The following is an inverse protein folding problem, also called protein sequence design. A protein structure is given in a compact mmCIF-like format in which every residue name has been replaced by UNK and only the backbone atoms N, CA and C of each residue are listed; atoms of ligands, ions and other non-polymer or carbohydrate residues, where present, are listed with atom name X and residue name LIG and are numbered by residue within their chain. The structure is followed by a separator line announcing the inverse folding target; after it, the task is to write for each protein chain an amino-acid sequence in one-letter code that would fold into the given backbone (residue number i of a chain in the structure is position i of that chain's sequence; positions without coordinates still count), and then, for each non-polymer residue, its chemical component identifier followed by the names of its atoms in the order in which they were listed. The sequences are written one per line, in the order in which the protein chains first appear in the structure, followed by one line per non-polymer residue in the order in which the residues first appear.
data_IF_887665586073
#
_entry.id   IF_887665586073
#
_cell.length_a   1.000
_cell.length_b   1.000
_cell.length_c   1.000
_cell.angle_alpha   90.00
_cell.angle_beta   90.00
_cell.angle_gamma   90.00
#
_symmetry.space_group_name_H-M   'P 1'
#
loop_
_entity.id
_entity.type
_entity.pdbx_description
1 polymer ?
#
# COMPACT_ATOMS: atom_id res chain seq x y z
N UNK A 1 -23.77 5.12 21.71
CA UNK A 1 -23.17 5.60 20.88
C UNK A 1 -23.49 6.41 20.02
N UNK A 2 -22.87 7.58 20.15
CA UNK A 2 -23.24 8.80 19.96
C UNK A 2 -22.03 9.44 18.60
N UNK A 3 -22.79 8.92 17.17
CA UNK A 3 -22.85 9.00 15.96
C UNK A 3 -22.93 10.01 16.47
N UNK A 4 -22.65 11.22 15.84
CA UNK A 4 -23.59 12.64 15.68
C UNK A 4 -24.00 12.49 13.95
N UNK A 5 -25.27 12.69 13.84
CA UNK A 5 -26.13 12.66 13.03
C UNK A 5 -25.52 13.73 12.00
N UNK A 6 -25.07 13.55 10.66
CA UNK A 6 -24.43 14.58 9.64
C UNK A 6 -23.76 14.06 8.42
N UNK A 7 -23.28 12.93 8.32
CA UNK A 7 -22.72 12.64 7.04
C UNK A 7 -22.79 11.16 6.23
N UNK A 8 -23.37 10.11 7.54
CA UNK A 8 -23.57 8.94 6.60
C UNK A 8 -25.26 8.95 6.22
N UNK A 9 -25.24 8.42 5.24
CA UNK A 9 -26.32 7.93 4.85
C UNK A 9 -27.51 6.98 5.88
N UNK A 10 -28.59 6.98 5.60
CA UNK A 10 -29.18 6.52 6.80
C UNK A 10 -29.38 4.55 6.88
N UNK A 11 -29.21 4.62 5.22
CA UNK A 11 -28.91 3.45 4.70
C UNK A 11 -27.86 2.28 5.90
N UNK A 12 -26.74 2.91 5.61
CA UNK A 12 -25.22 2.60 5.88
C UNK A 12 -25.64 2.93 7.92
N UNK A 13 -26.20 3.61 8.55
CA UNK A 13 -26.38 3.52 9.48
C UNK A 13 -27.12 2.59 10.46
N UNK A 14 -28.04 2.42 9.28
CA UNK A 14 -29.08 1.01 9.61
C UNK A 14 -28.62 -0.17 10.04
N UNK A 15 -27.85 -0.17 8.77
CA UNK A 15 -27.02 -1.55 8.74
C UNK A 15 -26.07 -1.59 9.82
N UNK A 16 -25.37 -1.04 9.99
CA UNK A 16 -24.14 -0.97 11.06
C UNK A 16 -25.19 -1.25 12.49
N UNK A 17 -25.99 -0.26 12.41
CA UNK A 17 -26.46 -0.74 14.27
C UNK A 17 -27.31 -2.27 14.31
N UNK A 18 -27.30 -2.69 13.37
CA UNK A 18 -28.07 -3.99 12.81
C UNK A 18 -27.10 -4.69 12.74
N UNK A 19 -25.64 -4.70 12.46
CA UNK A 19 -24.25 -5.49 12.72
C UNK A 19 -24.06 -5.74 14.23
N UNK A 20 -24.60 -4.43 15.07
CA UNK A 20 -24.07 -4.79 16.68
C UNK A 20 -25.60 -6.02 16.57
N UNK A 21 -26.68 -5.34 16.62
CA UNK A 21 -27.60 -6.40 17.17
C UNK A 21 -27.59 -7.78 16.67
N UNK A 22 -27.18 -8.12 15.38
CA UNK A 22 -26.84 -9.51 14.54
C UNK A 22 -25.67 -9.99 15.85
N UNK A 23 -24.35 -9.44 16.38
CA UNK A 23 -23.55 -10.26 16.14
C UNK A 23 -23.77 -10.15 18.24
N UNK A 24 -24.70 -9.37 18.50
CA UNK A 24 -24.80 -9.73 20.30
C UNK A 24 -25.66 -10.56 20.15
N UNK A 25 -26.86 -10.81 19.37
CA UNK A 25 -27.97 -11.86 19.27
C UNK A 25 -26.96 -12.84 19.14
N UNK A 26 -25.93 -13.55 18.01
CA UNK A 26 -24.76 -14.12 17.83
C UNK A 26 -24.06 -15.03 19.23
N UNK A 27 -23.87 -14.21 19.93
CA UNK A 27 -22.72 -14.39 21.03
C UNK A 27 -23.58 -14.64 21.97
N UNK A 28 -25.33 -14.18 22.38
CA UNK A 28 -25.58 -14.20 23.29
C UNK A 28 -25.41 -13.41 24.28
N UNK A 29 -25.17 -11.87 24.18
CA UNK A 29 -24.82 -11.08 25.02
C UNK A 29 -23.60 -11.62 25.31
N UNK A 30 -22.32 -12.14 25.28
CA UNK A 30 -21.70 -12.23 26.35
C UNK A 30 -20.62 -11.31 26.07
N UNK A 31 -19.56 -10.88 26.62
CA UNK A 31 -18.61 -9.86 26.14
C UNK A 31 -18.16 -10.04 24.86
N UNK A 32 -17.89 -9.51 23.94
CA UNK A 32 -17.11 -9.09 22.84
C UNK A 32 -16.08 -8.16 22.46
N UNK A 33 -15.13 -8.40 22.24
CA UNK A 33 -14.07 -7.49 22.04
C UNK A 33 -14.62 -6.18 20.70
N UNK A 34 -14.14 -5.19 21.27
CA UNK A 34 -14.67 -3.86 20.83
C UNK A 34 -14.41 -3.86 19.31
N UNK A 35 -13.12 -3.96 18.27
CA UNK A 35 -12.79 -4.39 17.24
C UNK A 35 -13.08 -5.42 16.43
N UNK A 36 -14.29 -6.52 17.19
CA UNK A 36 -14.59 -7.51 16.50
C UNK A 36 -16.41 -6.97 16.42
N UNK A 37 -16.67 -6.47 17.08
CA UNK A 37 -17.78 -5.75 17.46
C UNK A 37 -18.15 -4.32 15.98
N UNK A 38 -17.58 -3.25 16.46
CA UNK A 38 -16.99 -2.53 15.44
C UNK A 38 -17.36 -2.95 14.18
N UNK A 39 -15.71 -3.46 14.01
CA UNK A 39 -15.24 -4.02 12.59
C UNK A 39 -16.63 -5.26 11.45
N UNK A 40 -17.27 -5.88 12.31
CA UNK A 40 -18.40 -6.49 11.87
C UNK A 40 -19.55 -5.36 11.51
N UNK A 41 -19.62 -4.71 12.32
CA UNK A 41 -20.75 -3.33 11.93
C UNK A 41 -20.27 -2.67 10.59
N UNK A 42 -19.23 -1.99 10.89
CA UNK A 42 -18.68 -1.10 9.48
C UNK A 42 -18.58 -2.25 8.21
N UNK A 43 -18.47 -3.45 8.70
CA UNK A 43 -18.02 -4.28 7.43
C UNK A 43 -19.50 -4.46 6.84
N UNK A 44 -20.63 -4.78 7.73
CA UNK A 44 -21.52 -4.57 6.92
C UNK A 44 -22.60 -3.20 6.66
N UNK A 45 -21.71 -2.19 7.09
CA UNK A 45 -22.51 -1.06 6.50
C UNK A 45 -21.95 0.17 5.87
N UNK A 46 -20.39 -0.12 5.67
CA UNK A 46 -19.91 0.53 4.89
C UNK A 46 -19.20 -0.26 3.56
N UNK A 47 -19.15 0.91 2.59
CA UNK A 47 -18.02 0.18 1.39
C UNK A 47 -16.72 1.09 1.54
N UNK A 48 -15.38 0.59 1.48
CA UNK A 48 -14.10 0.67 1.93
C UNK A 48 -13.69 1.61 0.18
N UNK A 49 -13.47 2.58 0.79
CA UNK A 49 -13.15 3.93 0.09
C UNK A 49 -11.59 3.84 -0.72
N UNK A 50 -11.68 4.65 -1.20
CA UNK A 50 -10.01 4.74 -2.04
C UNK A 50 -9.33 5.88 -0.98
N UNK A 51 -10.15 6.80 -0.20
CA UNK A 51 -9.84 8.19 0.87
C UNK A 51 -9.56 7.28 1.76
N UNK A 52 -10.62 6.26 2.65
CA UNK A 52 -10.72 5.38 3.77
C UNK A 52 -9.10 4.89 3.96
N UNK A 53 -8.66 3.88 2.62
CA UNK A 53 -7.57 3.51 2.22
C UNK A 53 -6.36 4.24 2.60
N UNK A 54 -6.26 5.80 1.97
CA UNK A 54 -5.17 6.80 1.59
C UNK A 54 -5.43 7.03 3.31
N UNK A 55 -6.38 7.74 3.97
CA UNK A 55 -6.33 7.94 5.29
C UNK A 55 -5.75 6.97 6.44
N UNK A 56 -5.88 5.65 6.40
CA UNK A 56 -5.63 4.60 7.30
C UNK A 56 -3.91 4.54 6.78
N UNK A 57 -3.46 4.84 5.75
CA UNK A 57 -2.27 4.55 5.08
C UNK A 57 -1.68 6.19 5.69
N UNK A 58 -2.22 7.01 5.63
CA UNK A 58 -1.26 8.11 7.01
C UNK A 58 -1.22 8.09 8.45
N UNK A 59 -2.35 7.42 8.95
CA UNK A 59 -2.54 6.61 10.21
C UNK A 59 -1.15 6.01 10.65
N UNK A 60 -0.73 4.91 9.73
CA UNK A 60 -0.38 3.82 9.58
C UNK A 60 1.38 4.13 9.39
N UNK A 61 1.70 5.10 8.84
CA UNK A 61 2.89 5.87 8.29
C UNK A 61 3.33 6.74 9.48
N UNK A 62 2.17 7.30 10.36
CA UNK A 62 2.57 8.20 11.22
C UNK A 62 2.77 8.16 12.61
N UNK A 63 2.83 6.30 12.45
CA UNK A 63 2.62 5.85 13.96
C UNK A 63 1.67 5.91 14.68
N UNK A 64 0.08 6.20 14.11
CA UNK A 64 -1.05 6.29 14.71
C UNK A 64 -1.65 4.72 14.54
N UNK A 65 -1.19 3.82 14.52
CA UNK A 65 -1.89 2.45 14.48
C UNK A 65 -2.31 2.06 15.79
N UNK A 66 -3.35 1.39 16.12
CA UNK A 66 -4.00 1.43 17.62
C UNK A 66 -4.07 -0.41 17.75
N UNK A 67 -2.62 -0.56 18.71
CA UNK A 67 -3.27 -2.09 19.21
C UNK A 67 -4.67 -2.40 19.53
N UNK A 68 -4.97 -3.80 19.05
CA UNK A 68 -6.53 -3.97 18.95
C UNK A 68 -6.82 -4.16 20.69
N UNK A 69 -6.14 -4.64 21.72
CA UNK A 69 -6.38 -4.39 22.79
C UNK A 69 -7.11 -2.75 23.22
N UNK A 70 -5.71 -2.00 23.14
CA UNK A 70 -6.59 -0.40 22.70
C UNK A 70 -7.93 0.39 22.90
N UNK A 71 -7.99 -0.60 21.39
CA UNK A 71 -9.61 -0.01 20.82
C UNK A 71 -10.68 -0.27 21.94
N UNK A 72 -10.55 -1.09 22.50
CA UNK A 72 -11.54 -1.41 24.16
C UNK A 72 -11.70 0.10 24.53
N UNK A 73 -10.79 0.90 24.85
CA UNK A 73 -11.27 2.55 25.09
C UNK A 73 -11.63 3.47 24.17
N UNK A 74 -12.25 3.03 23.03
CA UNK A 74 -12.62 3.81 21.71
C UNK A 74 -13.52 5.32 22.26
N UNK A 75 -14.45 4.89 23.55
CA UNK A 75 -15.22 6.05 23.92
C UNK A 75 -14.56 7.35 24.88
N UNK A 76 -12.97 6.63 24.89
CA UNK A 76 -11.72 7.92 25.52
C UNK A 76 -11.47 8.67 24.39
N UNK A 77 -11.04 8.43 23.20
CA UNK A 77 -10.65 8.75 21.93
C UNK A 77 -11.12 10.30 21.34
N UNK A 78 -10.55 10.92 21.05
CA UNK A 78 -11.06 11.83 19.86
C UNK A 78 -11.91 11.83 18.54
N UNK A 79 -12.10 12.27 18.03
CA UNK A 79 -12.81 12.12 16.87
C UNK A 79 -12.23 11.66 15.62
N UNK A 80 -10.97 12.25 15.66
CA UNK A 80 -10.14 11.66 14.73
C UNK A 80 -9.00 10.47 14.50
N UNK A 81 -8.81 10.38 15.99
CA UNK A 81 -8.52 8.57 17.01
C UNK A 81 -9.46 7.93 16.62
N UNK A 82 -10.84 8.36 17.14
CA UNK A 82 -12.18 7.04 16.66
C UNK A 82 -12.43 6.65 15.37
N UNK A 83 -11.86 7.45 14.69
CA UNK A 83 -12.06 7.25 13.07
C UNK A 83 -11.52 6.54 12.44
N UNK A 84 -9.53 6.72 13.22
CA UNK A 84 -8.68 5.25 12.48
C UNK A 84 -9.08 4.13 13.67
N UNK A 85 -9.62 4.06 14.84
CA UNK A 85 -9.89 2.81 15.21
C UNK A 85 -11.30 2.07 14.81
N UNK A 86 -12.28 2.92 14.17
CA UNK A 86 -13.13 1.93 13.52
C UNK A 86 -12.74 1.93 12.06
N UNK A 87 -11.62 2.32 10.98
CA UNK A 87 -10.93 2.00 9.80
C UNK A 87 -10.26 0.57 10.42
N UNK A 88 -9.30 0.47 11.43
CA UNK A 88 -8.56 -0.54 11.75
C UNK A 88 -9.68 -1.61 12.24
N UNK A 89 -10.49 -1.63 12.84
CA UNK A 89 -11.39 -2.22 13.11
C UNK A 89 -12.15 -3.22 12.53
N UNK A 90 -12.50 -2.50 11.29
CA UNK A 90 -13.04 -2.64 9.72
C UNK A 90 -11.83 -4.00 9.02
N UNK A 91 -10.80 -3.08 9.07
CA UNK A 91 -9.22 -3.88 8.44
C UNK A 91 -9.29 -5.46 9.07
N UNK A 92 -8.96 -5.30 10.60
CA UNK A 92 -8.88 -6.04 11.21
C UNK A 92 -10.60 -7.64 11.07
N UNK A 93 -11.10 -7.02 11.08
CA UNK A 93 -12.60 -8.11 11.11
C UNK A 93 -12.14 -8.50 9.36
N UNK A 94 -12.07 -7.59 8.54
CA UNK A 94 -11.82 -7.73 6.81
C UNK A 94 -10.94 -9.19 6.89
N UNK A 95 -9.70 -8.88 7.30
CA UNK A 95 -8.39 -9.82 7.70
C UNK A 95 -8.81 -10.84 8.02
N UNK A 96 -9.45 -10.98 9.23
CA UNK A 96 -10.05 -12.51 9.94
C UNK A 96 -10.58 -13.12 8.99
N UNK A 97 -11.34 -12.45 8.25
CA UNK A 97 -12.80 -13.30 7.44
C UNK A 97 -11.57 -13.63 6.13
N UNK A 98 -11.13 -12.45 5.32
CA UNK A 98 -9.81 -12.76 4.27
C UNK A 98 -9.22 -14.31 4.36
N UNK A 99 -8.43 -13.70 5.81
CA UNK A 99 -7.65 -15.13 6.02
C UNK A 99 -7.89 -16.86 6.76
N UNK A 100 -9.03 -16.47 7.55
CA UNK A 100 -9.34 -17.55 7.85
C UNK A 100 -10.72 -18.17 7.89
N UNK A 101 -11.57 -17.36 7.04
CA UNK A 101 -13.02 -17.97 6.57
C UNK A 101 -13.71 -17.59 7.50
N UNK A 102 -15.15 -17.86 6.54
CA UNK A 102 -16.16 -17.37 7.58
C UNK A 102 -16.43 -18.79 8.75
N UNK A 103 -16.20 -19.99 8.50
CA UNK A 103 -16.08 -21.08 8.89
C UNK A 103 -15.34 -21.14 10.49
N UNK A 104 -14.31 -20.32 10.86
CA UNK A 104 -13.39 -20.03 12.08
C UNK A 104 -14.20 -18.63 12.42
N UNK A 105 -15.04 -17.99 11.30
CA UNK A 105 -16.37 -17.45 12.26
C UNK A 105 -17.06 -17.21 13.22
N UNK A 106 -17.68 -18.56 12.47
CA UNK A 106 -18.56 -19.21 13.32
C UNK A 106 -18.24 -19.90 14.33
N UNK A 107 -17.11 -20.64 14.26
CA UNK A 107 -16.41 -21.10 15.40
C UNK A 107 -16.24 -20.33 16.48
N UNK A 108 -15.11 -19.31 16.33
CA UNK A 108 -15.15 -17.63 16.87
C UNK A 108 -16.46 -17.74 17.91
N UNK A 109 -17.55 -17.08 17.58
CA UNK A 109 -19.11 -16.55 17.89
C UNK A 109 -19.59 -17.83 18.63
N UNK A 110 -20.04 -18.95 17.89
CA UNK A 110 -20.10 -20.05 18.73
C UNK A 110 -19.28 -20.29 20.12
N UNK A 111 -17.89 -20.33 20.28
CA UNK A 111 -17.16 -20.33 21.42
C UNK A 111 -17.71 -18.58 22.39
N UNK A 112 -17.61 -18.04 22.06
CA UNK A 112 -17.96 -16.63 22.68
C UNK A 112 -19.19 -17.13 23.26
N UNK A 113 -20.12 -17.32 22.68
CA UNK A 113 -21.52 -17.73 23.25
C UNK A 113 -21.90 -18.57 24.03
N UNK A 114 -20.38 -19.71 24.15
CA UNK A 114 -20.66 -20.63 25.24
C UNK A 114 -19.88 -20.12 26.55
N UNK A 115 -19.55 -18.65 26.61
CA UNK A 115 -19.13 -17.78 28.20
C UNK A 115 -17.46 -18.26 28.16
N UNK A 116 -16.87 -18.61 26.70
CA UNK A 116 -15.23 -18.77 26.94
C UNK A 116 -14.90 -17.62 26.91
N UNK A 117 -13.93 -17.53 27.62
CA UNK A 117 -12.70 -16.43 27.63
C UNK A 117 -12.66 -16.28 25.91
N UNK A 118 -12.11 -14.93 25.18
CA UNK A 118 -11.97 -14.49 24.07
C UNK A 118 -10.50 -15.35 23.72
N UNK A 119 -9.09 -15.65 24.40
CA UNK A 119 -8.35 -16.55 24.03
C UNK A 119 -8.36 -17.95 23.78
N UNK A 120 -9.22 -18.61 24.77
CA UNK A 120 -9.87 -19.78 24.47
C UNK A 120 -10.62 -19.45 23.30
N UNK A 121 -11.55 -18.63 22.49
CA UNK A 121 -12.72 -18.86 21.28
C UNK A 121 -11.85 -18.53 20.35
N UNK A 122 -10.59 -18.09 20.25
CA UNK A 122 -9.75 -17.35 19.26
C UNK A 122 -8.93 -18.99 19.19
N UNK A 123 -8.08 -19.52 20.33
CA UNK A 123 -7.67 -20.39 20.05
C UNK A 123 -7.98 -21.43 19.44
N UNK A 124 -9.29 -21.97 19.92
CA UNK A 124 -10.24 -22.56 19.25
C UNK A 124 -10.86 -22.64 17.57
N UNK A 125 -11.11 -20.98 17.52
CA UNK A 125 -11.38 -20.29 15.64
C UNK A 125 -9.95 -20.98 14.57
N UNK A 126 -9.37 -20.53 15.42
CA UNK A 126 -7.46 -19.95 14.42
C UNK A 126 -6.77 -20.70 15.05
N UNK A 127 -6.49 -21.39 15.89
CA UNK A 127 -5.35 -22.13 16.58
C UNK A 127 -4.28 -20.95 17.19
N UNK A 128 -4.75 -19.76 17.18
CA UNK A 128 -3.71 -18.54 18.05
C UNK A 128 -4.70 -17.71 18.86
N UNK A 129 -3.91 -17.45 20.24
CA UNK A 129 -4.67 -16.48 21.11
C UNK A 129 -4.90 -15.07 20.39
N UNK A 130 -5.44 -13.95 21.12
CA UNK A 130 -5.73 -12.53 20.55
C UNK A 130 -4.44 -11.90 20.23
N UNK A 131 -3.56 -12.12 21.20
CA UNK A 131 -2.02 -11.02 20.84
C UNK A 131 -1.68 -11.87 20.19
N UNK A 132 -1.51 -13.28 19.61
CA UNK A 132 -0.66 -14.06 18.62
C UNK A 132 -1.53 -13.02 17.10
N UNK A 133 -2.81 -13.19 17.24
CA UNK A 133 -3.60 -12.55 15.83
C UNK A 133 -3.43 -11.00 16.28
N UNK A 134 -3.17 -10.36 17.05
CA UNK A 134 -2.83 -8.51 16.90
C UNK A 134 -1.36 -8.41 16.15
N UNK A 135 -0.24 -9.64 16.71
CA UNK A 135 0.86 -9.25 15.98
C UNK A 135 1.24 -9.98 14.62
N UNK A 136 0.17 -10.46 14.10
CA UNK A 136 -0.37 -11.48 12.69
C UNK A 136 -0.75 -10.10 12.06
N UNK A 137 -2.00 -9.41 12.26
CA UNK A 137 -2.52 -8.19 11.69
C UNK A 137 -1.83 -7.33 11.94
N UNK A 138 -0.87 -6.97 13.04
CA UNK A 138 -0.12 -5.35 13.00
C UNK A 138 0.89 -5.56 11.51
N UNK A 139 1.38 -6.65 11.71
CA UNK A 139 2.46 -7.01 10.80
C UNK A 139 2.02 -6.85 8.91
N UNK A 140 0.52 -7.66 8.88
CA UNK A 140 -0.39 -7.39 7.58
C UNK A 140 -0.37 -5.82 7.72
N UNK A 141 -0.88 -4.74 8.20
CA UNK A 141 -0.90 -3.39 8.23
C UNK A 141 0.05 -3.08 7.79
N UNK A 142 1.09 -3.20 8.40
CA UNK A 142 2.79 -2.55 8.20
C UNK A 142 2.78 -2.85 6.56
N UNK A 143 2.55 -4.20 6.63
CA UNK A 143 3.10 -4.60 5.03
C UNK A 143 2.42 -4.04 3.95
N UNK A 144 1.26 -3.35 4.22
CA UNK A 144 -0.01 -3.04 2.87
C UNK A 144 0.18 -1.34 3.26
N UNK A 145 0.56 -0.84 4.40
CA UNK A 145 0.81 0.55 4.34
C UNK A 145 2.13 1.00 4.51
N UNK A 146 2.98 0.21 3.94
CA UNK A 146 4.30 0.68 4.13
C UNK A 146 4.52 2.11 2.75
N UNK A 147 5.17 2.67 3.46
CA UNK A 147 6.09 4.09 2.36
C UNK A 147 6.05 3.81 1.13
N UNK A 148 6.79 2.40 0.44
CA UNK A 148 6.97 1.77 -0.37
C UNK A 148 5.35 1.49 -1.75
N UNK A 149 4.54 0.93 -0.45
CA UNK A 149 3.52 0.76 -1.56
C UNK A 149 3.01 2.34 -1.84
N UNK A 150 3.34 2.72 -0.59
CA UNK A 150 2.40 4.59 -0.76
C UNK A 150 3.17 5.31 -2.36
N UNK A 151 4.64 5.29 -2.48
CA UNK A 151 5.55 6.02 -3.24
C UNK A 151 5.18 4.81 -4.67
N UNK A 152 4.86 3.56 -4.85
CA UNK A 152 5.06 2.93 -5.83
C UNK A 152 3.59 2.96 -6.71
N UNK A 153 2.40 3.09 -5.78
CA UNK A 153 1.07 2.98 -6.18
C UNK A 153 0.94 4.47 -6.98
N UNK A 154 1.69 5.48 -6.70
CA UNK A 154 1.28 7.04 -7.51
C UNK A 154 2.20 6.77 -8.81
N UNK A 155 1.17 7.17 -9.61
CA UNK A 155 1.39 7.49 -11.36
C UNK A 155 2.60 8.88 -11.32
N UNK A 156 2.27 9.85 -10.45
CA UNK A 156 3.33 10.65 -9.78
C UNK A 156 4.58 10.30 -9.62
N UNK A 157 5.28 9.32 -8.66
CA UNK A 157 6.28 8.93 -9.21
C UNK A 157 6.66 8.59 -10.09
N UNK A 158 6.29 8.12 -11.15
CA UNK A 158 6.40 6.60 -12.66
C UNK A 158 6.71 8.62 -13.24
N UNK A 159 5.95 9.44 -13.42
CA UNK A 159 5.90 10.60 -13.68
C UNK A 159 7.13 11.23 -13.75
N UNK A 160 7.39 11.50 -12.44
CA UNK A 160 8.86 12.15 -12.11
C UNK A 160 9.68 11.33 -12.45
N UNK A 161 9.97 10.01 -11.81
CA UNK A 161 11.30 9.05 -12.59
C UNK A 161 11.45 9.28 -14.26
N UNK A 162 10.27 9.28 -15.13
CA UNK A 162 10.47 9.60 -16.46
C UNK A 162 10.68 10.35 -16.44
N UNK A 163 10.20 11.64 -16.10
CA UNK A 163 10.85 12.75 -16.07
C UNK A 163 12.27 13.02 -15.69
N UNK A 164 13.17 12.76 -14.76
CA UNK A 164 13.95 12.71 -14.48
C UNK A 164 14.68 11.90 -15.42
N UNK A 165 14.77 10.99 -16.08
CA UNK A 165 15.07 9.90 -17.05
C UNK A 165 15.18 10.78 -18.35
N UNK A 166 14.30 11.66 -18.85
CA UNK A 166 14.16 12.39 -20.05
C UNK A 166 15.05 13.57 -19.92
N UNK A 167 15.34 14.06 -19.20
CA UNK A 167 15.77 15.26 -18.24
C UNK A 167 17.33 15.37 -18.79
N UNK A 168 17.58 13.89 -18.15
CA UNK A 168 19.08 13.18 -18.21
C UNK A 168 19.25 12.88 -19.20
N UNK A 169 18.24 12.32 -19.81
CA UNK A 169 18.74 12.08 -21.55
C UNK A 169 18.96 12.65 -22.69
N UNK A 170 18.47 13.89 -22.11
CA UNK A 170 18.04 15.65 -22.86
C UNK A 170 19.66 16.12 -22.45
N UNK A 171 19.56 16.07 -21.42
CA UNK A 171 20.92 16.86 -21.04
C UNK A 171 22.55 16.21 -21.46
N UNK A 172 22.70 14.61 -20.91
CA UNK A 172 23.55 13.98 -21.95
C UNK A 172 23.65 13.81 -23.42
N UNK A 173 22.61 14.10 -23.92
CA UNK A 173 22.74 14.21 -25.49
C UNK A 173 23.22 15.55 -26.10
N UNK A 174 22.58 16.68 -25.20
CA UNK A 174 22.91 18.26 -25.55
C UNK A 174 24.65 18.44 -25.49
N UNK A 175 24.98 17.89 -24.17
CA UNK A 175 26.43 17.62 -23.66
C UNK A 175 27.14 16.58 -24.50
N UNK A 176 27.09 15.89 -25.33
CA UNK A 176 27.85 14.53 -26.02
C UNK A 176 27.81 15.51 -27.31
N UNK A 177 26.71 16.73 -28.14
CA UNK A 177 27.08 17.22 -28.77
C UNK A 177 27.95 18.15 -29.18
N UNK A 178 28.51 18.63 -28.24
CA UNK A 178 29.45 19.76 -27.95
C UNK A 178 30.84 19.00 -27.64
N UNK A 179 31.08 17.90 -27.59
CA UNK A 179 31.83 16.70 -27.19
C UNK A 179 32.51 15.83 -28.64
N UNK A 180 31.59 15.84 -29.78
CA UNK A 180 32.11 15.54 -30.87
C UNK A 180 32.30 16.85 -31.54
N UNK A 181 31.94 17.92 -31.94
CA UNK A 181 32.60 19.04 -31.81
C UNK A 181 33.87 19.27 -32.38
N UNK A 182 34.07 19.43 -30.60
CA UNK A 182 35.56 18.84 -30.62
C UNK A 182 37.01 17.92 -31.22
N UNK A 183 35.86 17.27 -31.11
CA UNK A 183 36.49 15.79 -31.44
C UNK A 183 36.95 15.67 -32.82
N UNK A 184 36.06 16.60 -33.73
CA UNK A 184 35.44 16.82 -35.40
C UNK A 184 36.96 17.73 -35.67
N UNK A 185 37.05 18.94 -35.03
CA UNK A 185 37.97 20.08 -34.83
C UNK A 185 39.28 19.69 -34.81
N UNK A 186 39.64 18.52 -33.54
CA UNK A 186 40.75 18.24 -33.34
C UNK A 186 41.18 16.94 -34.37
N UNK A 187 40.38 16.59 -34.55
CA UNK A 187 40.57 15.26 -36.20
C UNK A 187 41.15 16.70 -37.50
N UNK A 188 40.37 17.37 -37.55
CA UNK A 188 40.75 18.36 -38.74
C UNK A 188 41.82 19.17 -38.17
N UNK A 189 42.26 19.21 -37.43
CA UNK A 189 43.16 19.99 -37.39
C UNK A 189 44.64 19.00 -37.33
N UNK A 190 44.56 17.73 -36.43
CA UNK A 190 45.43 16.58 -36.38
C UNK A 190 45.31 15.45 -38.14
N UNK A 191 44.35 15.73 -38.91
CA UNK A 191 44.35 14.95 -39.96
C UNK A 191 45.20 15.13 -40.76
N UNK A 192 46.14 13.73 -40.62
CA UNK A 192 47.30 13.44 -41.49
C UNK A 192 46.28 12.92 -42.19
N UNK A 193 46.06 13.34 -43.55
CA UNK A 193 45.81 12.93 -44.54
C UNK A 193 46.95 13.29 -45.32
N UNK A 194 47.84 12.37 -45.54
CA UNK A 194 48.52 11.93 -46.29
C UNK A 194 48.14 11.61 -47.79
N UNK A 195 47.93 12.65 -48.31
CA UNK A 195 47.72 12.45 -49.92
C UNK A 195 48.78 11.61 -50.81
N UNK A 196 48.69 10.17 -50.95
CA UNK A 196 49.01 9.58 -51.30
C UNK A 196 48.65 9.84 -53.05
N UNK A 197 49.51 10.95 -53.44
CA UNK A 197 49.47 11.12 -54.94
C UNK A 197 50.00 10.13 -55.95
N UNK A 198 48.64 10.37 -56.74
CA UNK A 198 48.80 9.25 -57.97
C UNK A 198 50.21 8.76 -58.09
N UNK A 199 51.39 8.07 -57.88
CA UNK A 199 52.08 7.93 -58.75
C UNK A 199 52.28 7.62 -60.13
N UNK A 200 52.86 8.70 -60.94
CA UNK A 200 52.53 8.21 -62.08
C UNK A 200 53.01 7.02 -62.57
N UNK A 201 52.61 6.00 -63.76
CA UNK A 201 53.13 4.41 -64.09
C UNK A 201 53.97 4.82 -64.77
N UNK A 202 54.96 4.46 -65.11
CA UNK A 202 55.95 4.48 -65.79
C UNK A 202 55.57 4.13 -67.66
N UNK A 203 56.00 4.60 -68.28
CA UNK A 203 55.91 4.79 -69.66
C UNK A 203 56.40 3.61 -70.36
N UNK A 204 56.32 2.41 -70.39
CA UNK A 204 56.84 1.36 -71.50
C UNK A 204 57.11 1.92 -72.85
N UNK A 205 58.29 1.15 -73.51
CA UNK A 205 58.02 1.40 -74.76
C UNK A 205 59.13 3.03 -75.29
N UNK A 206 60.27 2.41 -75.52
CA UNK A 206 60.60 2.27 -77.06
C UNK A 206 62.51 2.17 -77.17
N UNK A 207 62.72 1.55 -78.53
CA UNK A 207 64.34 0.94 -77.92
C UNK A 207 64.98 2.16 -78.28
N UNK A 208 66.41 1.39 -78.25
CA UNK A 208 67.82 2.08 -78.99
C UNK A 208 68.08 0.99 -79.93
N UNK A 209 68.44 1.71 -81.13
CA UNK A 209 69.45 1.25 -82.24
C UNK A 209 70.67 0.52 -81.64
#
# INVERSE_FOLDING_TARGET
PRITPGDKPLGELVAHEYGHIILESAVRYQDVPRWLNEGLAMYLSAEWSWDDNLSMARAVIGGGAIPLNDIEYLNRFNAAKAQVAYSESFLAFKYFLDTYGASSLRILLAEIASGRPIDAAMTAAIGADTDAFEREFSRFLQGRYNIVSFLFDSNLFWILLAMVVIVGFIFVRLRRRRRIEQLDDYEALHSTDFDYGETEKPDEDKPWD
#
